data_IF_929260597996
#
_entry.id   IF_929260597996
#
_cell.length_a   1.000
_cell.length_b   1.000
_cell.length_c   1.000
_cell.angle_alpha   90.00
_cell.angle_beta   90.00
_cell.angle_gamma   90.00
#
_symmetry.space_group_name_H-M   'P 1'
#
loop_
_entity.id
_entity.type
_entity.pdbx_description
1 polymer ?
#
# COMPACT_ATOMS: atom_id res chain seq x y z
N UNK A 1 -19.17 -3.20 -14.54
CA UNK A 1 -18.32 -2.67 -13.92
C UNK A 1 -18.65 -1.80 -12.47
N UNK A 2 -17.49 -2.37 -11.66
CA UNK A 2 -17.23 -2.34 -10.17
C UNK A 2 -17.15 -1.30 -9.50
N UNK A 3 -18.60 -0.81 -9.47
CA UNK A 3 -18.21 0.66 -8.85
C UNK A 3 -17.97 0.20 -6.55
N UNK A 4 -17.22 -0.81 -6.48
CA UNK A 4 -16.72 -1.28 -5.47
C UNK A 4 -15.76 -0.22 -4.98
N UNK A 5 -14.69 0.10 -5.89
CA UNK A 5 -13.77 1.28 -5.47
C UNK A 5 -13.76 2.34 -6.46
N UNK A 6 -14.97 3.27 -6.73
CA UNK A 6 -15.13 4.59 -7.42
C UNK A 6 -13.71 5.23 -6.34
N UNK A 7 -12.52 6.39 -7.66
CA UNK A 7 -11.66 6.79 -7.19
C UNK A 7 -11.98 7.28 -5.27
N UNK A 8 -10.76 6.96 -4.86
CA UNK A 8 -11.34 8.02 -3.52
C UNK A 8 -11.10 9.41 -3.50
N UNK A 9 -12.01 9.70 -3.55
CA UNK A 9 -11.88 11.59 -3.60
C UNK A 9 -10.83 12.12 -2.73
N UNK A 10 -9.46 12.33 -2.91
CA UNK A 10 -8.77 13.08 -2.72
C UNK A 10 -9.13 13.52 -1.51
N UNK A 11 -8.74 14.26 -0.32
CA UNK A 11 -8.64 15.30 0.79
C UNK A 11 -7.77 16.62 0.35
N UNK A 12 -7.98 17.99 0.46
CA UNK A 12 -7.94 18.74 0.05
C UNK A 12 -6.31 18.98 0.09
N UNK A 13 -5.63 18.53 1.01
CA UNK A 13 -3.99 18.25 1.20
C UNK A 13 -3.71 17.30 0.56
N UNK A 14 -3.91 16.19 -0.03
CA UNK A 14 -3.08 15.11 -0.67
C UNK A 14 -3.90 15.86 -2.19
N UNK A 15 -4.95 16.36 -2.46
CA UNK A 15 -5.15 16.91 -3.95
C UNK A 15 -3.65 17.95 -4.04
N UNK A 16 -3.70 19.09 -3.15
CA UNK A 16 -2.55 19.76 -2.94
C UNK A 16 -1.28 19.06 -2.99
N UNK A 17 -0.83 17.95 -2.82
CA UNK A 17 0.51 16.97 -3.00
C UNK A 17 0.80 16.70 -4.26
N UNK A 18 -0.76 16.39 -5.04
CA UNK A 18 -1.01 15.66 -5.96
C UNK A 18 -0.77 17.14 -7.40
N UNK A 19 -1.41 18.10 -7.44
CA UNK A 19 -1.65 19.08 -8.01
C UNK A 19 0.45 19.61 -7.77
N UNK A 20 0.86 20.21 -7.16
CA UNK A 20 2.50 20.25 -6.64
C UNK A 20 3.15 19.08 -7.61
N UNK A 21 3.10 17.73 -7.20
CA UNK A 21 3.72 16.86 -8.09
C UNK A 21 3.37 16.96 -9.74
N UNK A 22 1.85 16.54 -9.89
CA UNK A 22 1.74 17.24 -11.76
C UNK A 22 1.63 18.17 -12.06
N UNK A 23 1.23 19.20 -11.85
CA UNK A 23 0.65 20.52 -12.49
C UNK A 23 2.45 21.25 -12.55
N UNK A 24 3.63 20.77 -11.91
CA UNK A 24 4.81 21.31 -12.18
C UNK A 24 5.19 21.34 -13.49
N UNK A 25 6.68 21.76 -13.81
CA UNK A 25 7.41 21.89 -15.09
C UNK A 25 8.53 20.43 -14.83
N UNK A 26 8.41 19.18 -15.57
CA UNK A 26 9.23 17.71 -15.74
C UNK A 26 10.56 18.92 -15.11
N UNK A 27 11.36 18.13 -14.35
CA UNK A 27 12.99 18.52 -13.88
C UNK A 27 13.55 17.55 -14.68
N UNK A 28 14.53 18.66 -14.91
CA UNK A 28 16.08 17.91 -15.66
C UNK A 28 16.52 17.49 -14.45
N UNK A 29 16.67 15.86 -14.43
CA UNK A 29 17.79 16.01 -13.44
C UNK A 29 18.92 15.54 -13.29
N UNK A 30 20.03 16.08 -13.14
CA UNK A 30 21.61 16.03 -13.78
C UNK A 30 22.06 15.47 -12.67
N UNK A 31 21.86 15.70 -11.15
CA UNK A 31 22.84 14.87 -10.09
C UNK A 31 21.85 14.51 -8.93
N UNK A 32 22.61 14.38 -7.63
CA UNK A 32 21.92 14.09 -6.47
C UNK A 32 21.29 15.55 -6.06
N UNK A 33 21.92 16.42 -5.97
CA UNK A 33 20.76 17.81 -5.71
C UNK A 33 19.64 18.50 -5.92
N UNK A 34 19.20 18.52 -7.34
CA UNK A 34 18.32 17.89 -8.20
C UNK A 34 17.02 16.85 -7.25
N UNK A 35 17.40 16.30 -6.49
CA UNK A 35 16.59 15.20 -6.39
C UNK A 35 16.13 15.77 -4.89
N UNK A 36 16.74 16.86 -4.54
CA UNK A 36 17.05 17.27 -3.04
C UNK A 36 15.46 18.02 -2.22
N UNK A 37 14.44 18.48 -3.30
CA UNK A 37 13.47 18.97 -2.78
C UNK A 37 12.23 18.18 -2.95
N UNK A 38 12.35 16.78 -3.91
CA UNK A 38 11.36 15.13 -3.82
C UNK A 38 11.73 14.72 -2.30
N UNK A 39 13.03 14.91 -1.80
CA UNK A 39 13.42 14.24 -0.34
C UNK A 39 12.54 14.98 0.73
N UNK A 40 12.58 16.30 0.42
CA UNK A 40 12.43 17.42 1.71
C UNK A 40 10.95 17.08 1.70
N UNK A 41 10.31 16.99 0.75
CA UNK A 41 8.86 17.18 0.64
C UNK A 41 8.35 15.43 1.35
N UNK A 42 9.44 14.48 0.74
CA UNK A 42 8.65 13.49 1.26
C UNK A 42 9.36 12.81 2.87
N UNK A 43 10.09 13.64 3.30
CA UNK A 43 10.53 13.37 4.54
C UNK A 43 9.79 14.45 5.57
N UNK A 44 8.74 15.20 4.99
CA UNK A 44 8.02 16.57 5.29
C UNK A 44 6.27 15.62 6.15
N UNK A 45 6.15 14.56 4.94
CA UNK A 45 5.24 13.55 4.92
C UNK A 45 5.78 12.13 5.97
N UNK A 46 7.10 11.67 6.05
CA UNK A 46 7.03 11.07 7.20
C UNK A 46 6.78 11.79 8.66
N UNK A 47 6.96 12.72 8.98
CA UNK A 47 6.83 13.45 10.07
C UNK A 47 5.04 13.02 10.51
N UNK A 48 4.28 13.11 9.45
CA UNK A 48 3.04 13.29 9.66
C UNK A 48 2.21 11.70 9.79
N UNK A 49 1.35 12.55 10.59
CA UNK A 49 0.61 10.67 11.22
C UNK A 49 -1.32 10.35 10.72
N UNK A 50 -0.66 10.00 9.58
CA UNK A 50 -2.31 9.94 8.80
C UNK A 50 -2.81 9.29 9.59
N UNK A 51 -2.48 8.25 10.75
CA UNK A 51 -4.21 7.56 11.30
C UNK A 51 -4.44 8.50 12.33
N UNK A 52 -3.61 9.47 12.78
CA UNK A 52 -4.33 10.35 14.20
C UNK A 52 -5.01 11.28 13.04
N UNK A 53 -4.84 12.11 11.84
CA UNK A 53 -5.44 12.97 11.06
C UNK A 53 -6.79 12.55 10.43
N UNK A 54 -6.89 11.62 10.15
CA UNK A 54 -7.43 10.93 9.80
C UNK A 54 -8.57 10.44 10.66
N UNK A 55 -8.53 10.23 12.40
CA UNK A 55 -9.47 9.90 13.50
C UNK A 55 -9.70 11.03 13.95
N UNK A 56 -9.29 12.13 14.31
CA UNK A 56 -9.46 13.55 14.58
C UNK A 56 -10.11 13.89 13.22
N UNK A 57 -10.07 13.95 12.28
CA UNK A 57 -11.47 14.13 11.10
C UNK A 57 -12.25 13.66 11.62
N UNK A 58 -12.32 12.26 11.45
CA UNK A 58 -13.95 11.75 11.78
C UNK A 58 -14.57 11.81 12.91
N UNK A 59 -13.74 12.41 14.30
CA UNK A 59 -14.09 12.22 15.43
C UNK A 59 -15.01 13.81 15.59
N UNK A 60 -14.59 14.48 14.46
CA UNK A 60 -15.18 15.86 14.26
C UNK A 60 -16.39 16.31 13.63
N UNK A 61 -16.43 14.80 12.84
CA UNK A 61 -17.23 14.82 11.76
C UNK A 61 -18.66 14.71 12.92
N UNK A 62 -18.42 13.22 13.77
CA UNK A 62 -18.82 12.87 14.87
C UNK A 62 -19.67 13.89 15.81
N UNK A 63 -19.26 15.16 15.97
CA UNK A 63 -19.59 16.31 16.62
C UNK A 63 -18.63 16.53 18.19
N UNK A 64 -17.11 15.68 17.95
CA UNK A 64 -16.23 15.81 19.08
C UNK A 64 -14.99 16.52 18.24
N UNK A 65 -14.89 17.76 18.77
CA UNK A 65 -13.49 18.76 18.21
C UNK A 65 -12.52 18.43 18.71
N UNK A 66 -11.61 17.65 17.83
CA UNK A 66 -10.22 17.78 18.21
C UNK A 66 -9.46 17.90 17.10
N UNK A 67 -7.89 17.89 17.46
CA UNK A 67 -7.03 17.97 16.48
C UNK A 67 -6.47 17.22 16.48
N UNK A 68 -5.43 16.41 15.60
CA UNK A 68 -4.61 15.06 15.61
C UNK A 68 -3.42 14.98 16.20
N UNK A 69 -2.78 15.98 17.11
CA UNK A 69 -2.28 16.05 18.23
C UNK A 69 -2.37 16.15 19.66
N UNK A 70 -3.59 16.22 19.75
CA UNK A 70 -4.88 16.05 20.95
C UNK A 70 -4.93 14.35 21.24
N UNK A 71 -3.91 13.91 21.64
CA UNK A 71 -3.68 11.85 21.65
C UNK A 71 -4.50 11.54 22.60
N UNK A 72 -4.54 12.53 23.87
CA UNK A 72 -5.05 12.22 25.42
C UNK A 72 -6.37 12.32 24.94
N UNK A 73 -7.50 13.37 24.22
CA UNK A 73 -8.63 13.85 24.09
C UNK A 73 -9.34 12.82 22.87
N UNK A 74 -8.40 12.55 21.80
CA UNK A 74 -9.01 11.56 20.68
C UNK A 74 -8.88 9.81 21.90
N UNK A 75 -8.08 9.65 22.58
CA UNK A 75 -8.13 8.17 23.56
C UNK A 75 -9.35 8.20 24.16
N UNK A 76 -9.31 9.29 24.96
CA UNK A 76 -10.31 9.12 26.40
C UNK A 76 -12.25 9.00 25.02
N UNK A 77 -12.27 9.89 24.28
CA UNK A 77 -13.58 9.82 22.93
C UNK A 77 -13.45 8.53 22.56
N UNK A 78 -12.16 7.73 21.97
CA UNK A 78 -12.22 6.62 21.59
C UNK A 78 -12.62 5.18 22.35
N UNK A 79 -11.79 5.57 23.59
CA UNK A 79 -12.62 4.27 24.83
C UNK A 79 -13.98 4.28 25.05
N UNK A 80 -14.80 5.54 25.29
CA UNK A 80 -16.03 6.14 25.51
C UNK A 80 -16.57 5.62 24.47
N UNK A 81 -16.75 5.51 23.05
CA UNK A 81 -16.69 4.63 21.64
C UNK A 81 -16.93 3.02 21.57
N UNK A 82 -15.91 2.97 22.33
CA UNK A 82 -15.51 1.78 22.27
C UNK A 82 -16.82 0.61 23.34
N UNK A 83 -16.41 1.49 24.71
CA UNK A 83 -17.51 0.57 25.87
C UNK A 83 -19.07 1.39 25.12
N UNK A 84 -19.40 1.80 24.70
CA UNK A 84 -20.74 2.36 24.27
C UNK A 84 -21.35 1.95 23.10
N UNK A 85 -20.18 1.69 21.72
CA UNK A 85 -20.72 0.95 20.16
C UNK A 85 -20.58 -0.55 20.56
N UNK A 86 -19.74 -0.75 20.93
CA UNK A 86 -18.84 -1.95 20.74
C UNK A 86 -19.11 -3.02 22.11
N UNK A 87 -19.37 -2.67 23.07
CA UNK A 87 -19.32 -3.24 24.81
C UNK A 87 -18.15 -3.74 24.82
N UNK A 88 -17.23 -3.02 24.54
CA UNK A 88 -15.73 -3.75 24.76
C UNK A 88 -14.39 -2.42 25.48
N UNK A 89 -13.38 -3.17 25.96
CA UNK A 89 -12.66 -2.35 26.41
C UNK A 89 -11.69 -2.30 25.19
N UNK A 90 -11.11 -0.77 24.69
CA UNK A 90 -9.91 -0.45 23.64
C UNK A 90 -8.58 -1.16 23.84
N UNK A 91 -8.32 -2.17 22.83
CA UNK A 91 -7.79 -2.77 22.91
C UNK A 91 -6.03 -2.35 22.97
N UNK A 92 -5.24 -2.96 23.68
CA UNK A 92 -3.78 -1.94 23.93
C UNK A 92 -2.83 -1.58 22.78
N UNK A 93 -3.16 -2.60 21.33
CA UNK A 93 -2.68 -1.95 19.73
C UNK A 93 -2.87 -0.76 19.49
N UNK A 94 -4.40 -0.75 19.65
CA UNK A 94 -5.70 0.71 19.23
C UNK A 94 -4.88 2.15 20.17
N UNK A 95 -4.92 1.31 21.36
CA UNK A 95 -4.14 2.80 22.23
C UNK A 95 -2.69 3.19 21.56
N UNK A 96 -1.51 2.20 21.38
CA UNK A 96 -0.76 2.63 21.49
C UNK A 96 -0.86 3.16 19.75
N UNK A 97 -1.76 2.68 18.80
CA UNK A 97 -1.53 4.07 17.66
C UNK A 97 -1.93 5.30 18.02
N UNK A 98 -3.07 5.47 18.93
CA UNK A 98 -4.00 7.01 18.79
C UNK A 98 -2.47 7.37 19.49
N UNK A 99 -1.65 6.40 20.61
CA UNK A 99 -0.57 7.35 20.83
C UNK A 99 0.40 7.87 20.42
N UNK A 100 0.60 7.11 19.06
CA UNK A 100 1.51 7.46 17.87
C UNK A 100 3.15 6.52 18.70
N UNK A 101 2.65 5.61 18.69
CA UNK A 101 4.60 4.44 20.00
C UNK A 101 3.83 3.69 18.16
N UNK A 102 3.09 3.45 17.88
CA UNK A 102 2.96 2.39 16.74
C UNK A 102 2.11 2.80 15.47
N UNK A 103 2.54 2.92 14.19
CA UNK A 103 1.19 3.10 13.45
C UNK A 103 0.71 1.57 13.00
N UNK A 104 -0.40 1.78 12.74
CA UNK A 104 -1.32 0.74 12.34
C UNK A 104 -0.72 -0.23 10.96
N UNK A 105 -0.61 -1.37 11.45
CA UNK A 105 0.10 -2.04 9.81
C UNK A 105 -1.22 -2.91 9.62
N UNK A 106 -0.60 -3.84 8.71
CA UNK A 106 -1.44 -4.60 7.73
C UNK A 106 -2.27 -6.08 8.75
N UNK A 107 -1.16 -6.19 9.96
CA UNK A 107 -1.46 -7.30 10.51
C UNK A 107 -2.93 -6.94 11.73
N UNK A 108 -3.57 -7.85 12.32
CA UNK A 108 -4.55 -7.07 13.18
C UNK A 108 -5.95 -6.49 12.70
N UNK A 109 -6.52 -7.21 11.17
CA UNK A 109 -7.27 -6.77 10.81
C UNK A 109 -8.85 -6.50 11.08
N UNK A 110 -9.00 -7.56 12.63
CA UNK A 110 -9.88 -7.16 13.47
C UNK A 110 -10.12 -5.71 14.30
N UNK A 111 -9.13 -5.21 14.65
CA UNK A 111 -8.53 -4.00 15.40
C UNK A 111 -9.25 -2.76 14.38
N UNK A 112 -8.18 -2.99 13.15
CA UNK A 112 -9.22 -2.12 12.36
C UNK A 112 -10.59 -2.10 12.08
N UNK A 113 -11.17 -2.81 11.81
CA UNK A 113 -12.44 -2.75 11.68
C UNK A 113 -13.31 -2.33 12.81
N UNK A 114 -12.81 -2.59 13.91
CA UNK A 114 -12.95 -2.33 15.80
C UNK A 114 -13.37 -0.69 15.74
N UNK A 115 -12.10 -0.48 14.80
CA UNK A 115 -11.78 1.45 15.15
C UNK A 115 -13.02 2.30 14.27
N UNK A 116 -13.35 1.56 13.05
CA UNK A 116 -14.55 1.63 12.00
C UNK A 116 -15.60 2.00 12.46
N UNK A 117 -16.18 0.63 13.08
CA UNK A 117 -17.37 0.31 13.94
C UNK A 117 -17.47 1.50 15.52
N UNK A 118 -16.62 1.69 15.60
CA UNK A 118 -16.56 2.32 16.78
C UNK A 118 -16.46 3.91 16.56
N UNK A 119 -16.60 4.57 15.02
CA UNK A 119 -16.54 5.62 14.23
C UNK A 119 -17.44 5.54 13.57
N UNK A 120 -18.74 4.84 13.91
CA UNK A 120 -19.83 4.51 12.98
C UNK A 120 -19.49 5.00 11.60
N UNK A 121 -18.57 4.29 11.06
CA UNK A 121 -18.67 4.42 9.89
C UNK A 121 -18.82 3.55 8.91
N UNK A 122 -19.29 3.58 7.62
CA UNK A 122 -20.41 2.90 6.46
C UNK A 122 -19.00 2.26 5.63
N UNK A 123 -19.89 1.76 4.91
CA UNK A 123 -18.87 0.72 3.34
C UNK A 123 -18.19 1.69 3.09
N UNK A 124 -18.32 2.70 2.51
CA UNK A 124 -17.72 3.83 1.99
C UNK A 124 -16.15 4.01 2.52
N UNK A 125 -16.87 5.31 3.95
CA UNK A 125 -16.47 5.89 4.46
C UNK A 125 -14.95 4.31 5.58
N UNK A 126 -15.66 3.33 5.60
CA UNK A 126 -14.09 2.71 6.02
C UNK A 126 -13.21 1.95 4.98
N UNK A 127 -14.14 2.00 3.62
CA UNK A 127 -12.93 1.59 2.46
C UNK A 127 -12.11 2.71 2.41
N UNK A 128 -12.40 4.05 2.84
CA UNK A 128 -11.59 5.34 2.27
C UNK A 128 -10.54 4.95 3.49
N UNK A 129 -11.19 5.21 4.91
CA UNK A 129 -10.06 5.05 5.82
C UNK A 129 -9.24 4.18 6.07
N UNK A 130 -9.27 2.86 5.43
CA UNK A 130 -8.51 1.57 5.09
C UNK A 130 -7.48 2.04 3.93
N UNK A 131 -7.81 2.94 2.88
CA UNK A 131 -6.33 3.09 2.16
C UNK A 131 -5.68 3.99 2.36
N UNK A 132 -6.36 5.15 3.20
CA UNK A 132 -5.43 6.52 3.22
C UNK A 132 -5.15 6.34 5.00
N UNK A 133 -5.75 6.08 6.07
CA UNK A 133 -5.54 5.82 7.15
C UNK A 133 -4.57 5.13 7.80
N UNK A 134 -5.04 3.96 7.39
CA UNK A 134 -4.20 2.39 7.44
C UNK A 134 -3.03 2.09 6.20
N UNK A 135 -3.34 2.43 5.18
CA UNK A 135 -2.68 2.49 4.18
C UNK A 135 -3.07 0.89 3.36
N UNK A 136 -3.72 0.17 3.52
CA UNK A 136 -4.02 -0.78 3.30
C UNK A 136 -5.35 -1.22 2.08
N UNK A 137 -5.93 -2.39 1.90
CA UNK A 137 -7.04 -2.10 1.11
C UNK A 137 -8.23 -2.89 2.11
N UNK A 138 -9.08 -2.24 2.09
CA UNK A 138 -10.47 -3.07 3.21
C UNK A 138 -11.01 -4.51 2.40
N UNK A 139 -11.67 -5.30 3.44
CA UNK A 139 -12.43 -6.23 2.77
C UNK A 139 -11.63 -7.33 2.02
N UNK A 140 -10.66 -8.19 2.26
CA UNK A 140 -10.74 -9.13 1.35
C UNK A 140 -11.70 -10.04 1.94
N UNK A 141 -12.33 -10.25 0.93
CA UNK A 141 -13.74 -11.36 1.18
C UNK A 141 -13.38 -13.04 1.14
N UNK A 142 -11.86 -13.40 0.94
CA UNK A 142 -11.15 -14.41 1.22
C UNK A 142 -11.07 -14.61 2.03
N UNK A 143 -10.51 -13.93 3.55
CA UNK A 143 -10.42 -13.84 4.65
C UNK A 143 -11.65 -13.93 5.51
N UNK A 144 -11.80 -15.00 6.35
CA UNK A 144 -12.99 -14.78 7.12
C UNK A 144 -13.52 -13.75 7.94
N UNK A 145 -12.52 -13.09 8.11
CA UNK A 145 -13.02 -11.53 9.22
C UNK A 145 -13.04 -10.49 8.58
N UNK A 146 -12.43 -10.53 7.28
CA UNK A 146 -12.70 -9.44 6.38
C UNK A 146 -14.12 -9.57 5.72
N UNK A 147 -14.60 -10.46 5.36
CA UNK A 147 -15.78 -10.99 5.02
C UNK A 147 -16.75 -10.85 5.81
N UNK A 148 -17.09 -11.16 6.86
CA UNK A 148 -17.64 -10.78 8.05
C UNK A 148 -17.69 -9.35 8.12
N UNK A 149 -16.82 -8.27 8.26
CA UNK A 149 -17.20 -7.10 8.33
C UNK A 149 -17.68 -6.36 7.23
N UNK A 150 -16.90 -6.70 5.76
CA UNK A 150 -17.68 -6.64 4.71
C UNK A 150 -19.60 -6.59 5.08
N UNK A 151 -19.83 -8.15 5.36
CA UNK A 151 -21.10 -8.20 5.83
C UNK A 151 -21.72 -7.42 6.07
N UNK A 152 -21.47 -7.09 7.72
CA UNK A 152 -21.90 -6.58 8.58
C UNK A 152 -22.17 -4.98 8.61
N UNK A 153 -20.86 -4.32 8.07
CA UNK A 153 -21.03 -2.86 7.67
C UNK A 153 -21.72 -2.78 6.51
N UNK A 154 -21.86 -3.14 5.38
CA UNK A 154 -22.27 -3.02 4.25
C UNK A 154 -24.00 -3.53 4.55
N UNK A 155 -24.86 -4.33 4.93
CA UNK A 155 -25.98 -4.55 5.85
C UNK A 155 -26.47 -3.39 6.86
N UNK A 156 -25.45 -2.12 7.39
CA UNK A 156 -25.48 -1.88 8.65
C UNK A 156 -25.97 -2.74 9.98
N UNK A 157 -25.35 -4.38 9.91
CA UNK A 157 -25.53 -4.73 11.33
C UNK A 157 -24.53 -4.16 12.72
N UNK A 158 -25.79 -4.80 14.02
CA UNK A 158 -24.74 -3.99 15.00
C UNK A 158 -23.58 -4.57 15.23
N UNK A 159 -22.89 -4.09 15.78
CA UNK A 159 -21.73 -5.17 16.40
C UNK A 159 -21.44 -6.54 17.23
N UNK A 160 -22.84 -6.54 17.49
CA UNK A 160 -23.16 -7.72 18.31
C UNK A 160 -23.57 -9.06 17.35
N UNK A 161 -23.67 -8.56 15.97
CA UNK A 161 -24.02 -9.31 15.20
C UNK A 161 -22.45 -9.67 14.69
N UNK A 162 -21.71 -9.11 14.41
CA UNK A 162 -20.03 -9.64 14.49
C UNK A 162 -19.50 -10.68 15.26
N UNK A 163 -19.57 -10.30 16.13
CA UNK A 163 -19.52 -10.96 17.31
C UNK A 163 -20.13 -12.37 17.09
N UNK A 164 -21.45 -12.07 17.06
CA UNK A 164 -22.29 -14.14 16.83
C UNK A 164 -21.39 -14.36 15.65
N UNK A 165 -20.95 -13.57 14.40
CA UNK A 165 -21.05 -14.56 13.38
C UNK A 165 -19.13 -14.90 13.08
N UNK A 166 -18.78 -14.16 14.06
CA UNK A 166 -17.29 -14.18 14.08
C UNK A 166 -17.48 -15.63 15.10
N UNK A 167 -17.55 -15.66 16.15
CA UNK A 167 -17.84 -16.80 16.77
C UNK A 167 -18.70 -18.50 16.25
N UNK A 168 -19.36 -18.24 15.33
CA UNK A 168 -20.00 -19.26 14.71
C UNK A 168 -19.05 -19.65 13.47
N UNK A 169 -18.61 -18.78 12.89
CA UNK A 169 -17.53 -19.27 12.10
C UNK A 169 -15.80 -19.66 12.36
N UNK A 170 -15.41 -19.63 14.06
CA UNK A 170 -14.52 -19.77 14.17
C UNK A 170 -13.51 -21.75 14.18
N UNK A 171 -14.67 -22.42 14.24
CA UNK A 171 -14.41 -24.33 13.64
C UNK A 171 -14.87 -24.20 12.03
N UNK A 172 -14.80 -23.28 11.44
CA UNK A 172 -14.68 -23.27 9.68
C UNK A 172 -14.06 -23.69 8.77
N UNK A 173 -13.67 -25.03 8.18
CA UNK A 173 -11.71 -25.28 7.72
C UNK A 173 -11.83 -24.28 6.64
N UNK A 174 -10.86 -23.87 6.28
CA UNK A 174 -10.67 -23.14 4.63
C UNK A 174 -11.23 -23.63 3.47
N UNK A 175 -11.36 -23.95 2.36
CA UNK A 175 -11.58 -24.36 1.46
C UNK A 175 -10.34 -24.23 0.64
N UNK A 176 -9.68 -25.24 -0.18
CA UNK A 176 -9.15 -25.01 -1.26
C UNK A 176 -9.19 -24.29 -2.18
N UNK A 177 -8.17 -23.68 -3.14
CA UNK A 177 -8.27 -22.65 -3.97
C UNK A 177 -9.53 -23.07 -5.19
N UNK A 178 -10.21 -21.93 -5.00
CA UNK A 178 -11.09 -22.37 -6.60
C UNK A 178 -11.26 -21.03 -6.99
N UNK A 179 -11.56 -21.39 -8.35
CA UNK A 179 -11.52 -19.85 -9.85
C UNK A 179 -11.88 -19.09 -9.53
N UNK A 180 -12.98 -19.10 -8.06
CA UNK A 180 -14.13 -17.72 -7.70
C UNK A 180 -13.01 -16.66 -7.92
N UNK A 181 -13.16 -15.25 -8.78
CA UNK A 181 -12.62 -14.07 -8.53
C UNK A 181 -13.24 -13.25 -7.00
N UNK A 182 -12.36 -12.61 -6.28
CA UNK A 182 -12.83 -11.87 -5.22
C UNK A 182 -13.70 -11.07 -5.73
N UNK A 183 -13.49 -10.54 -6.64
CA UNK A 183 -15.22 -9.22 -7.26
C UNK A 183 -15.84 -10.02 -6.71
N UNK A 184 -16.46 -11.04 -7.28
CA UNK A 184 -17.63 -11.82 -7.27
C UNK A 184 -17.80 -12.74 -5.86
N UNK A 185 -16.86 -13.14 -4.84
CA UNK A 185 -17.12 -13.15 -4.01
C UNK A 185 -17.46 -11.87 -3.09
N UNK A 186 -17.16 -10.85 -2.70
CA UNK A 186 -17.56 -9.92 -2.50
C UNK A 186 -19.25 -9.38 -2.99
N UNK A 187 -19.41 -9.28 -4.15
CA UNK A 187 -20.75 -9.16 -4.80
C UNK A 187 -21.98 -10.14 -3.91
N UNK A 188 -21.24 -11.28 -4.02
CA UNK A 188 -22.24 -12.42 -3.43
C UNK A 188 -22.61 -12.00 -2.42
N UNK A 189 -21.85 -12.00 -1.52
CA UNK A 189 -21.39 -11.56 0.14
C UNK A 189 -22.71 -10.07 0.49
N UNK A 190 -22.51 -8.95 -0.45
CA UNK A 190 -23.27 -7.72 -0.74
C UNK A 190 -24.82 -8.41 -0.94
N UNK A 191 -24.87 -9.24 -1.53
CA UNK A 191 -26.34 -9.67 -1.70
C UNK A 191 -27.06 -10.75 -1.16
N UNK A 192 -26.63 -10.81 -0.24
CA UNK A 192 -27.15 -11.96 0.90
C UNK A 192 -27.21 -10.67 1.90
N UNK A 193 -28.65 -10.64 2.27
CA UNK A 193 -29.67 -10.22 3.69
C UNK A 193 -29.81 -10.79 4.52
N UNK A 194 -29.43 -11.71 4.90
CA UNK A 194 -29.67 -12.71 5.72
C UNK A 194 -28.56 -13.86 6.83
N UNK A 195 -28.57 -13.66 7.68
CA UNK A 195 -27.10 -13.76 8.69
C UNK A 195 -26.86 -15.67 7.79
N UNK A 196 -27.92 -16.84 7.92
CA UNK A 196 -27.46 -18.14 8.04
C UNK A 196 -27.27 -18.09 6.41
N UNK A 197 -27.70 -17.69 5.78
CA UNK A 197 -27.28 -17.39 4.50
C UNK A 197 -26.04 -17.18 4.15
N UNK A 198 -25.54 -16.11 4.68
CA UNK A 198 -24.58 -15.74 4.79
C UNK A 198 -23.57 -17.26 5.40
N UNK A 199 -23.45 -17.85 6.50
CA UNK A 199 -22.58 -18.62 6.86
C UNK A 199 -22.22 -19.36 6.29
N UNK A 200 -23.98 -20.13 5.56
CA UNK A 200 -23.59 -21.10 4.95
C UNK A 200 -22.64 -20.87 3.52
N UNK A 201 -22.87 -19.48 3.15
CA UNK A 201 -22.00 -19.04 1.68
C UNK A 201 -20.53 -18.82 2.27
N UNK A 202 -20.40 -18.37 3.27
CA UNK A 202 -18.85 -17.87 4.16
C UNK A 202 -17.85 -19.40 4.41
N UNK A 203 -18.88 -20.83 4.56
CA UNK A 203 -18.70 -22.08 4.48
C UNK A 203 -18.01 -22.68 3.53
N UNK A 204 -18.51 -22.12 2.55
CA UNK A 204 -17.54 -22.78 1.09
C UNK A 204 -16.85 -22.18 0.37
N UNK A 205 -16.87 -20.99 0.57
CA UNK A 205 -16.03 -19.86 0.05
C UNK A 205 -14.63 -18.73 1.15
N UNK A 206 -14.38 -19.77 2.16
CA UNK A 206 -13.22 -19.15 3.09
C UNK A 206 -12.11 -19.75 2.38
N UNK A 207 -10.82 -19.37 2.41
CA UNK A 207 -9.83 -19.88 2.10
C UNK A 207 -8.46 -19.48 2.69
N UNK A 208 -7.39 -19.95 2.92
CA UNK A 208 -6.40 -20.36 3.42
C UNK A 208 -5.87 -18.70 3.03
N UNK A 209 -5.15 -18.20 4.65
CA UNK A 209 -4.52 -16.90 4.49
C UNK A 209 -3.14 -16.86 3.97
N UNK A 210 -2.60 -18.20 3.48
CA UNK A 210 -1.28 -18.69 2.98
C UNK A 210 -1.24 -18.13 1.76
N UNK A 211 -2.66 -18.44 1.41
CA UNK A 211 -2.57 -18.24 0.11
C UNK A 211 -2.76 -16.76 -0.60
N UNK A 212 -3.19 -15.91 -0.14
CA UNK A 212 -3.16 -14.33 0.24
C UNK A 212 -1.59 -13.94 -0.43
N UNK A 213 -2.14 -12.89 -1.62
CA UNK A 213 -1.50 -12.67 -2.56
C UNK A 213 -1.04 -13.63 -3.62
N UNK A 214 -1.49 -14.56 -3.48
CA UNK A 214 -1.13 -15.83 -4.72
C UNK A 214 -0.95 -15.30 -6.46
N UNK A 215 -2.10 -14.57 -6.70
CA UNK A 215 -2.17 -13.54 -7.94
C UNK A 215 -0.86 -12.19 -8.06
N UNK A 216 -0.96 -11.78 -6.89
CA UNK A 216 -0.12 -11.00 -6.98
C UNK A 216 1.42 -11.14 -7.00
N UNK A 217 1.77 -12.76 -6.44
CA UNK A 217 2.98 -13.11 -7.16
C UNK A 217 3.36 -13.39 -8.28
N UNK A 218 2.60 -14.04 -9.17
CA UNK A 218 2.18 -14.66 -10.23
C UNK A 218 2.72 -13.47 -11.35
N UNK A 219 1.81 -12.16 -11.17
CA UNK A 219 1.89 -10.56 -11.91
C UNK A 219 3.46 -10.60 -11.15
N UNK A 220 3.88 -10.08 -10.18
CA UNK A 220 5.35 -10.15 -10.35
C UNK A 220 6.63 -10.77 -10.58
N UNK A 221 6.41 -12.19 -10.77
CA UNK A 221 6.91 -13.20 -11.09
C UNK A 221 7.16 -12.65 -13.14
N UNK A 222 5.96 -12.23 -13.63
CA UNK A 222 5.88 -12.20 -15.06
C UNK A 222 6.90 -11.00 -15.30
N UNK A 223 6.63 -9.76 -14.26
CA UNK A 223 7.26 -8.47 -14.07
C UNK A 223 8.67 -8.62 -14.07
N UNK A 224 9.29 -9.46 -13.22
CA UNK A 224 10.21 -9.84 -13.17
C UNK A 224 11.18 -10.48 -14.02
N UNK A 225 10.66 -11.23 -14.98
CA UNK A 225 11.04 -12.05 -16.36
C UNK A 225 11.01 -10.88 -17.42
N UNK A 226 10.66 -9.49 -17.79
CA UNK A 226 10.38 -8.89 -18.43
C UNK A 226 11.79 -7.82 -18.08
N UNK A 227 11.75 -7.98 -16.80
CA UNK A 227 13.35 -6.79 -16.79
C UNK A 227 14.28 -7.94 -16.61
N UNK A 228 14.66 -9.04 -16.18
CA UNK A 228 15.36 -9.86 -16.26
C UNK A 228 15.86 -10.34 -18.03
N UNK A 229 14.55 -10.04 -18.77
CA UNK A 229 14.95 -10.14 -20.52
C UNK A 229 15.64 -8.74 -20.90
N UNK A 230 15.10 -7.93 -20.57
CA UNK A 230 15.97 -6.19 -20.88
C UNK A 230 17.20 -6.24 -20.23
N UNK A 231 17.43 -6.75 -18.95
CA UNK A 231 19.23 -6.87 -18.59
C UNK A 231 20.06 -7.75 -19.55
N UNK A 232 19.68 -9.36 -20.06
CA UNK A 232 19.93 -9.86 -20.72
C UNK A 232 20.28 -9.49 -22.24
N UNK A 233 19.38 -8.70 -22.90
CA UNK A 233 20.25 -7.55 -24.29
C UNK A 233 20.78 -7.04 -24.46
N UNK A 234 21.15 -6.40 -23.15
CA UNK A 234 22.33 -5.54 -23.08
C UNK A 234 23.72 -6.21 -22.50
N UNK A 235 23.33 -7.52 -22.04
CA UNK A 235 24.79 -7.86 -21.07
C UNK A 235 25.11 -9.16 -22.51
N UNK A 236 25.41 -8.61 -23.15
CA UNK A 236 25.77 -9.14 -24.75
C UNK A 236 27.06 -10.58 -24.27
N UNK A 237 26.77 -11.72 -24.66
CA UNK A 237 27.35 -12.84 -24.62
C UNK A 237 27.73 -13.57 -23.63
N UNK A 238 27.52 -13.57 -22.02
CA UNK A 238 27.37 -14.72 -21.00
C UNK A 238 26.55 -15.05 -20.56
N UNK A 239 26.03 -16.53 -20.25
CA UNK A 239 25.29 -17.09 -18.91
C UNK A 239 25.67 -16.99 -17.87
N UNK A 240 24.50 -16.19 -17.24
CA UNK A 240 24.51 -15.14 -15.87
C UNK A 240 23.93 -16.53 -15.05
N UNK A 241 24.36 -16.80 -13.76
CA UNK A 241 23.81 -17.46 -13.08
C UNK A 241 22.38 -16.73 -12.15
N UNK A 242 22.04 -17.63 -11.90
CA UNK A 242 20.05 -16.90 -11.29
C UNK A 242 20.26 -16.21 -10.09
N UNK A 243 21.34 -16.45 -9.16
CA UNK A 243 21.46 -15.64 -7.82
C UNK A 243 21.87 -14.17 -8.14
N UNK A 244 23.21 -14.31 -9.21
CA UNK A 244 23.63 -12.86 -10.33
C UNK A 244 22.67 -12.17 -11.03
N UNK A 245 21.69 -12.99 -11.61
CA UNK A 245 20.38 -12.15 -12.50
C UNK A 245 19.44 -11.58 -11.55
N UNK A 246 19.56 -12.26 -10.21
CA UNK A 246 18.67 -11.10 -9.29
C UNK A 246 19.16 -10.07 -8.09
N UNK A 247 20.54 -9.97 -8.43
CA UNK A 247 21.39 -8.95 -7.78
C UNK A 247 21.24 -7.61 -9.40
N UNK A 248 21.11 -8.40 -10.33
CA UNK A 248 21.03 -7.69 -11.19
C UNK A 248 19.65 -6.93 -11.44
N UNK A 249 18.89 -7.79 -11.29
CA UNK A 249 17.33 -6.96 -11.04
C UNK A 249 17.38 -5.75 -9.78
N UNK A 250 18.06 -6.45 -8.73
CA UNK A 250 17.61 -5.78 -7.66
C UNK A 250 18.81 -4.05 -8.29
N UNK A 251 19.84 -4.14 -8.94
CA UNK A 251 20.47 -2.99 -9.33
C UNK A 251 20.18 -2.34 -10.57
N UNK A 252 18.85 -2.82 -11.23
CA UNK A 252 18.43 -1.94 -12.14
C UNK A 252 17.02 -1.08 -11.69
N UNK A 253 16.36 -2.10 -10.74
CA UNK A 253 15.23 -1.43 -10.03
C UNK A 253 15.74 -0.10 -8.52
N UNK A 254 17.25 -0.12 -8.38
CA UNK A 254 17.60 0.69 -7.22
C UNK A 254 18.92 1.65 -7.75
N UNK A 255 19.22 1.24 -8.48
CA UNK A 255 20.79 2.29 -8.70
C UNK A 255 22.08 1.44 -8.11
N UNK A 256 21.60 0.34 -6.83
CA UNK A 256 22.71 0.16 -6.37
C UNK A 256 23.19 -1.15 -6.52
N UNK A 257 24.17 -2.03 -6.29
CA UNK A 257 24.48 -3.46 -6.24
C UNK A 257 24.14 -3.89 -4.13
N UNK A 258 22.70 -4.52 -4.42
CA UNK A 258 23.14 -4.76 -2.75
C UNK A 258 23.90 -5.53 -1.76
N UNK A 259 25.38 -5.90 -2.36
CA UNK A 259 26.78 -6.51 -2.20
C UNK A 259 27.32 -4.79 -2.01
N UNK A 260 27.49 -3.66 -2.59
CA UNK A 260 28.16 -3.06 -2.04
C UNK A 260 29.15 -2.85 -0.45
N UNK A 261 29.56 -2.26 -0.70
CA UNK A 261 30.16 -2.67 0.95
C UNK A 261 29.62 -1.21 1.74
N UNK A 262 29.52 -0.95 2.86
CA UNK A 262 29.01 -0.11 3.30
C UNK A 262 30.61 0.86 3.97
N UNK A 263 30.80 1.80 2.61
CA UNK A 263 31.91 2.79 3.80
C UNK A 263 31.02 3.67 4.15
N UNK A 264 31.35 4.52 5.81
CA UNK A 264 30.68 4.89 6.42
C UNK A 264 31.18 6.51 6.10
N UNK A 265 30.07 6.86 4.77
CA UNK A 265 29.65 7.82 3.85
C UNK A 265 27.97 8.50 4.74
N UNK A 266 28.30 9.33 5.00
CA UNK A 266 26.92 9.92 5.36
C UNK A 266 25.86 9.85 4.49
N UNK A 267 24.82 9.14 4.69
CA UNK A 267 23.82 8.60 3.92
C UNK A 267 23.09 9.43 4.23
N UNK A 268 22.45 10.32 2.80
CA UNK A 268 21.24 11.30 2.70
C UNK A 268 20.02 11.12 3.37
N UNK A 269 19.72 11.82 4.01
CA UNK A 269 18.67 11.58 5.47
C UNK A 269 17.41 11.14 4.21
N UNK A 270 17.45 10.15 3.95
CA UNK A 270 16.06 9.12 3.08
C UNK A 270 14.92 9.00 4.17
N UNK A 271 13.22 9.24 3.86
CA UNK A 271 12.56 8.62 4.97
C UNK A 271 12.28 7.46 6.12
N UNK A 272 12.38 7.34 6.59
CA UNK A 272 12.63 5.59 6.99
C UNK A 272 11.75 4.56 6.29
N UNK A 273 10.11 5.23 5.83
CA UNK A 273 9.25 4.06 5.24
C UNK A 273 9.76 4.66 3.51
N UNK A 274 10.10 4.95 3.03
CA UNK A 274 10.91 4.76 1.66
C UNK A 274 11.97 3.29 2.03
N UNK A 275 13.28 3.65 2.79
CA UNK A 275 14.10 2.84 2.96
C UNK A 275 13.86 1.44 2.77
N UNK A 276 12.72 1.25 3.92
CA UNK A 276 12.44 -0.19 4.61
C UNK A 276 11.79 -1.13 3.56
N UNK A 277 11.42 -2.39 3.56
CA UNK A 277 10.58 -3.49 3.04
C UNK A 277 10.77 -3.20 1.38
N UNK A 278 12.65 -2.51 0.64
CA UNK A 278 12.98 -2.55 -0.65
C UNK A 278 13.39 -3.94 -1.04
N UNK A 279 13.34 -4.68 -2.21
CA UNK A 279 13.29 -5.62 -2.71
C UNK A 279 15.12 -5.95 -2.37
N UNK A 280 15.46 -6.95 -2.18
CA UNK A 280 16.92 -7.92 -2.09
C UNK A 280 17.05 -8.78 -2.81
N UNK A 281 18.40 -9.46 -3.34
CA UNK A 281 18.09 -11.12 -4.03
C UNK A 281 17.19 -11.95 -3.23
N UNK A 282 17.14 -11.41 -2.02
CA UNK A 282 16.92 -12.98 -0.86
C UNK A 282 15.58 -12.72 -1.14
N UNK A 283 14.80 -11.12 -1.04
CA UNK A 283 13.62 -11.33 -1.15
C UNK A 283 12.59 -11.85 -2.48
N UNK A 284 13.97 -11.37 -3.53
CA UNK A 284 13.40 -12.05 -5.03
C UNK A 284 13.11 -13.19 -5.48
N UNK A 285 14.24 -13.87 -4.88
CA UNK A 285 14.18 -15.19 -4.51
C UNK A 285 13.03 -16.04 -3.95
N UNK A 286 12.99 -15.13 -2.68
CA UNK A 286 11.57 -15.80 -2.03
C UNK A 286 10.73 -15.89 -2.86
N UNK A 287 10.10 -14.73 -3.39
CA UNK A 287 8.93 -14.43 -4.47
C UNK A 287 8.92 -15.44 -5.60
N UNK A 288 9.95 -15.65 -6.25
CA UNK A 288 9.79 -16.64 -7.27
C UNK A 288 9.87 -18.12 -7.00
N UNK A 289 10.54 -18.61 -5.62
CA UNK A 289 10.14 -19.81 -5.16
C UNK A 289 8.40 -19.46 -4.37
N UNK A 290 7.95 -18.83 -3.90
CA UNK A 290 6.79 -19.19 -4.19
C UNK A 290 6.70 -19.38 -2.38
N UNK A 291 7.78 -18.68 -1.67
CA UNK A 291 7.76 -18.54 -0.30
C UNK A 291 6.75 -17.40 0.39
N UNK A 292 6.72 -17.33 1.68
CA UNK A 292 5.98 -16.05 2.47
C UNK A 292 6.58 -14.64 2.22
N UNK A 293 6.17 -13.76 2.08
CA UNK A 293 6.96 -12.48 1.25
C UNK A 293 6.21 -11.43 2.07
N UNK A 294 6.12 -10.22 2.78
CA UNK A 294 5.59 -9.33 3.29
C UNK A 294 4.46 -8.87 2.20
N UNK A 295 3.04 -8.08 2.65
CA UNK A 295 2.92 -7.45 1.91
C UNK A 295 3.36 -6.02 1.42
N UNK A 296 4.25 -5.58 2.13
CA UNK A 296 4.99 -4.17 1.62
C UNK A 296 5.81 -4.27 0.69
N UNK A 297 7.16 -5.50 1.27
CA UNK A 297 7.75 -6.05 0.24
C UNK A 297 7.38 -6.46 -0.82
N UNK A 298 5.86 -7.54 -1.00
CA UNK A 298 5.50 -7.40 -2.51
C UNK A 298 4.83 -6.12 -3.36
N UNK A 299 3.89 -5.15 -2.27
CA UNK A 299 3.70 -3.97 -2.73
C UNK A 299 4.73 -3.07 -3.59
N UNK A 300 5.93 -2.67 -2.85
CA UNK A 300 6.94 -2.19 -3.43
C UNK A 300 7.49 -2.83 -4.55
N UNK A 301 8.18 -4.08 -4.64
CA UNK A 301 8.86 -4.71 -5.58
C UNK A 301 7.69 -4.50 -6.78
N UNK A 302 6.42 -4.35 -6.44
CA UNK A 302 5.80 -4.71 -7.94
C UNK A 302 5.87 -2.96 -8.59
N UNK A 303 5.34 -2.04 -7.08
CA UNK A 303 5.77 -0.73 -7.89
C UNK A 303 6.84 -0.56 -8.61
N UNK A 304 8.05 -0.65 -8.25
CA UNK A 304 9.36 -0.56 -8.78
C UNK A 304 9.61 -1.57 -10.37
N UNK A 305 9.28 -2.95 -9.89
CA UNK A 305 9.24 -3.62 -11.51
C UNK A 305 8.55 -2.82 -12.45
N UNK A 306 7.07 -2.53 -12.08
CA UNK A 306 6.27 -1.78 -12.94
C UNK A 306 6.90 -0.31 -13.21
N UNK A 307 7.17 0.47 -12.49
CA UNK A 307 8.26 1.68 -12.84
C UNK A 307 9.50 1.41 -13.82
N UNK A 308 10.26 0.43 -13.56
CA UNK A 308 11.15 0.42 -14.60
C UNK A 308 10.87 -0.36 -15.82
N UNK A 309 9.65 -1.25 -15.99
CA UNK A 309 9.02 -1.69 -17.07
C UNK A 309 8.82 -0.63 -17.73
N UNK A 310 7.78 0.31 -17.72
CA UNK A 310 7.34 1.25 -17.80
C UNK A 310 8.43 2.62 -18.64
N UNK A 311 9.44 2.74 -18.30
CA UNK A 311 9.97 4.03 -18.20
C UNK A 311 11.22 3.50 -18.89
N UNK A 312 11.31 2.39 -19.22
CA UNK A 312 12.66 1.82 -20.31
C UNK A 312 12.09 1.79 -21.14
N UNK A 313 10.66 2.17 -21.90
CA UNK A 313 10.25 1.95 -22.86
C UNK A 313 9.56 3.40 -23.41
N UNK A 314 9.08 4.33 -22.23
CA UNK A 314 8.37 5.38 -22.68
C UNK A 314 9.67 6.57 -23.41
N UNK A 315 9.04 7.15 -23.76
CA UNK A 315 9.44 8.51 -24.25
C UNK A 315 9.26 10.02 -23.41
N UNK A 316 9.86 10.07 -23.01
CA UNK A 316 9.86 11.77 -22.17
C UNK A 316 10.77 12.74 -23.03
N UNK A 317 10.49 12.63 -24.32
CA UNK A 317 11.59 13.77 -25.40
C UNK A 317 10.49 15.47 -24.99
N UNK A 318 9.74 15.92 -24.53
CA UNK A 318 9.20 16.94 -23.86
C UNK A 318 8.02 17.14 -22.61
N UNK A 319 8.29 17.71 -22.20
CA UNK A 319 7.42 18.16 -20.92
C UNK A 319 5.63 18.05 -20.78
N UNK A 320 5.29 17.87 -22.73
CA UNK A 320 3.85 17.27 -22.61
C UNK A 320 3.83 15.45 -22.32
N UNK A 321 4.91 15.04 -23.15
CA UNK A 321 5.06 13.44 -23.08
C UNK A 321 5.56 12.94 -21.96
N UNK A 322 6.44 13.87 -20.68
CA UNK A 322 6.40 13.56 -19.76
C UNK A 322 5.13 13.47 -18.53
N UNK A 323 4.22 14.47 -18.82
CA UNK A 323 3.02 14.80 -18.32
C UNK A 323 1.62 13.47 -18.49
N UNK A 324 1.73 13.28 -19.90
CA UNK A 324 1.07 11.96 -20.55
C UNK A 324 1.22 10.65 -19.70
N UNK A 325 2.68 10.26 -20.57
CA UNK A 325 3.69 9.29 -19.40
C UNK A 325 2.73 9.01 -17.89
N UNK A 326 3.10 9.97 -17.35
CA UNK A 326 3.34 9.98 -15.92
C UNK A 326 1.61 9.44 -15.50
N UNK A 327 0.38 10.28 -16.06
CA UNK A 327 -1.00 10.12 -16.04
C UNK A 327 -1.17 8.39 -15.66
N UNK A 328 -0.43 8.22 -17.55
CA UNK A 328 -0.77 6.68 -17.70
C UNK A 328 -0.24 5.91 -17.25
N UNK A 329 0.94 5.89 -16.66
CA UNK A 329 1.68 5.25 -15.73
C UNK A 329 0.82 4.91 -14.33
N UNK A 330 0.46 6.24 -13.93
CA UNK A 330 -0.40 6.21 -12.24
C UNK A 330 -1.89 5.18 -12.61
N UNK A 331 -2.21 5.41 -13.81
CA UNK A 331 -3.56 5.21 -14.04
C UNK A 331 -3.49 3.56 -13.87
N UNK A 332 -2.22 2.71 -14.93
CA UNK A 332 -1.93 1.57 -14.68
C UNK A 332 -1.24 1.07 -14.04
N UNK A 333 -0.36 1.77 -12.81
CA UNK A 333 0.00 1.32 -11.60
C UNK A 333 -1.14 1.14 -10.78
N UNK A 334 -2.10 1.75 -10.36
CA UNK A 334 -3.55 1.74 -9.64
C UNK A 334 -4.60 0.81 -10.16
N UNK A 335 -4.98 0.36 -11.30
CA UNK A 335 -5.36 -0.47 -11.94
C UNK A 335 -4.51 -2.03 -11.16
N UNK A 336 -3.56 -2.37 -11.59
CA UNK A 336 -2.72 -3.09 -11.03
C UNK A 336 -2.81 -3.80 -9.69
N UNK A 337 -2.31 -2.76 -9.28
CA UNK A 337 -2.37 -2.62 -7.65
C UNK A 337 -3.72 -3.09 -7.03
N UNK A 338 -4.51 -2.46 -7.15
CA UNK A 338 -6.22 -3.14 -6.76
C UNK A 338 -6.17 -4.23 -7.65
N UNK A 339 -6.02 -5.00 -8.63
CA UNK A 339 -5.97 -6.13 -9.26
C UNK A 339 -4.84 -7.32 -8.32
N UNK A 340 -3.75 -7.23 -7.55
CA UNK A 340 -3.21 -7.56 -6.98
C UNK A 340 -3.67 -7.46 -5.21
N UNK A 341 -4.49 -6.75 -4.65
CA UNK A 341 -5.60 -6.67 -3.25
C UNK A 341 -4.17 -5.46 -2.55
N UNK A 342 -3.70 -4.68 -3.44
CA UNK A 342 -3.03 -4.00 -2.50
C UNK A 342 -3.31 -2.53 -2.62
N UNK A 343 -2.83 -1.89 -1.99
CA UNK A 343 -3.31 0.03 -1.91
C UNK A 343 -2.97 0.84 -2.67
N UNK A 344 -3.68 1.22 -3.21
CA UNK A 344 -3.51 1.88 -4.23
C UNK A 344 -2.34 3.10 -4.16
N UNK A 345 -1.79 3.60 -4.91
CA UNK A 345 -1.06 4.93 -4.94
C UNK A 345 -1.61 5.94 -3.36
N UNK A 346 -0.84 6.36 -2.96
CA UNK A 346 -1.03 7.35 -1.62
C UNK A 346 0.38 8.21 -1.98
N UNK A 347 -0.09 9.53 -2.04
CA UNK A 347 0.55 10.72 -2.35
C UNK A 347 1.44 11.20 -1.45
N UNK A 348 0.35 10.94 0.21
CA UNK A 348 0.99 11.22 1.14
C UNK A 348 1.67 10.09 1.95
N UNK A 349 1.75 9.22 1.24
CA UNK A 349 2.92 8.08 1.78
C UNK A 349 4.37 8.15 1.24
N UNK A 350 4.99 8.58 2.50
CA UNK A 350 6.54 8.85 1.86
C UNK A 350 7.43 8.24 0.29
N UNK A 351 7.07 6.57 0.53
CA UNK A 351 7.40 6.29 -0.72
C UNK A 351 6.98 6.28 -2.41
N UNK A 352 5.44 6.17 -2.27
CA UNK A 352 4.90 6.48 -3.26
C UNK A 352 5.17 8.05 -3.71
N UNK A 353 5.56 9.45 -2.66
CA UNK A 353 5.26 10.20 -2.96
C UNK A 353 6.83 10.55 -4.09
N UNK A 354 7.55 9.76 -3.09
CA UNK A 354 9.33 9.88 -4.52
C UNK A 354 8.99 8.88 -5.34
N UNK A 355 8.61 8.06 -5.58
CA UNK A 355 8.69 7.35 -6.69
C UNK A 355 7.25 8.27 -8.06
N UNK A 356 6.61 9.15 -7.29
CA UNK A 356 5.65 9.83 -8.61
C UNK A 356 6.66 10.95 -8.79
N UNK A 357 7.38 11.11 -7.70
CA UNK A 357 8.37 12.49 -8.01
C UNK A 357 9.33 12.10 -9.24
N UNK A 358 9.83 10.57 -9.10
CA UNK A 358 10.48 10.39 -10.35
C UNK A 358 10.04 10.26 -11.48
N UNK A 359 8.92 9.73 -11.29
CA UNK A 359 7.63 9.53 -12.72
C UNK A 359 7.57 10.99 -13.19
N UNK A 360 7.65 12.04 -12.93
CA UNK A 360 7.29 12.97 -13.15
C UNK A 360 8.72 13.78 -13.24
N UNK A 361 9.56 13.53 -14.61
CA UNK A 361 11.03 13.87 -14.61
C UNK A 361 11.43 12.97 -16.14
N UNK A 362 12.05 13.71 -16.62
CA UNK A 362 12.77 13.84 -17.67
C UNK A 362 13.17 11.99 -18.30
N UNK A 363 14.55 12.26 -17.33
CA UNK A 363 14.93 10.70 -16.79
C UNK A 363 14.25 10.00 -15.46
N UNK A 364 12.97 9.43 -15.72
CA UNK A 364 12.71 8.80 -14.17
C UNK A 364 13.53 7.67 -13.41
N UNK A 365 14.33 6.79 -14.52
CA UNK A 365 15.10 5.79 -13.59
C UNK A 365 16.26 6.58 -12.96
N UNK A 366 17.13 7.08 -13.91
CA UNK A 366 18.23 7.81 -13.87
C UNK A 366 17.78 8.87 -12.05
N UNK A 367 16.78 9.65 -12.05
CA UNK A 367 15.62 10.12 -10.98
C UNK A 367 16.06 9.26 -9.36
N UNK A 368 15.46 7.90 -9.64
CA UNK A 368 15.24 7.29 -8.51
C UNK A 368 16.47 6.57 -8.45
N UNK A 369 17.84 6.65 -9.41
CA UNK A 369 19.26 6.34 -8.99
C UNK A 369 19.38 7.65 -8.30
N UNK A 370 19.46 8.92 -8.53
CA UNK A 370 20.02 10.14 -7.74
C UNK A 370 19.38 9.95 -6.46
N UNK A 371 18.23 9.60 -6.14
CA UNK A 371 17.50 9.74 -4.85
C UNK A 371 18.04 8.58 -4.21
N UNK A 372 18.70 7.01 -4.50
CA UNK A 372 19.29 6.29 -3.81
C UNK A 372 20.81 5.99 -3.84
N UNK A 373 21.74 7.22 -4.78
CA UNK A 373 22.70 7.79 -4.36
C UNK A 373 23.15 8.47 -3.30
N UNK A 374 24.52 8.16 -2.21
CA UNK A 374 25.13 8.94 -1.79
C UNK A 374 25.88 10.00 -2.24
N UNK A 375 25.66 11.40 -2.42
CA UNK A 375 26.32 12.19 -3.08
C UNK A 375 27.31 12.14 -3.37
N UNK A 376 27.61 12.27 -5.05
CA UNK A 376 28.97 12.44 -5.72
C UNK A 376 29.42 13.62 -5.75
N UNK A 377 29.17 14.82 -5.23
CA UNK A 377 29.50 16.18 -5.85
C UNK A 377 29.93 16.72 -4.66
N UNK A 378 30.32 15.51 -3.52
CA UNK A 378 31.71 16.71 -2.51
C UNK A 378 33.13 16.66 -3.11
N UNK A 379 32.97 16.20 -4.39
CA UNK A 379 35.18 16.02 -4.57
C UNK A 379 34.95 16.07 -6.35
N UNK A 380 34.60 17.42 -6.42
CA UNK A 380 35.46 17.74 -7.87
C UNK A 380 35.76 19.49 -7.24
#
# INVERSE_FOLDING_TARGET
MSNILSELTNDEYTEFIFDKLCDGEPKEINDAEDVEEGIVLALSLENRNVFLEGLSARLTELGFRCCDDETESMLAEMKSRYKRILNKTCPRTVIDWIKGITPPGVTNRHNHYDVCYALEMDHLQTAVFFQKHYLTVPYNSKSRIDAVYLYCIYHNKPYSTVVKLLDNTKNVKPQPLAHTSTSQISQNIISIDDDDKFLDYLSKHYYNEDQHYLHAKELICNEIAIVKETILKDISIFKVADDRLNSLTVAALLGYKSQAKKEDKPSRRLPKRFKESLPSDVTIGQILNGDRVSYEVLRKTFMLLKFYNFYTVADNCDAYAVGENFLDFMEELNLRLLECGFAQIYMRHPFDCLLMYCANTYDPIHTLYCINEPDWNQYL
#
